data_IF_316177122494
#
_entry.id   IF_316177122494
#
_cell.length_a   1.000
_cell.length_b   1.000
_cell.length_c   1.000
_cell.angle_alpha   90.00
_cell.angle_beta   90.00
_cell.angle_gamma   90.00
#
_symmetry.space_group_name_H-M   'P 1'
#
loop_
_entity.id
_entity.type
_entity.pdbx_description
1 polymer ?
#
# COMPACT_ATOMS: atom_id res chain seq x y z
N UNK A 1 -10.35 -0.45 25.22
CA UNK A 1 -8.98 -0.64 25.69
C UNK A 1 -8.45 -1.22 24.65
N UNK A 2 -7.47 -0.18 23.81
CA UNK A 2 -6.69 -0.74 22.67
C UNK A 2 -5.52 -1.57 23.13
N UNK A 3 -5.20 -2.61 22.75
CA UNK A 3 -4.22 -3.70 23.35
C UNK A 3 -2.94 -2.96 22.53
N UNK A 4 -2.18 -2.34 23.15
CA UNK A 4 -0.79 -1.93 22.51
C UNK A 4 -0.06 -3.09 21.09
N UNK A 5 0.00 -2.10 20.09
CA UNK A 5 0.66 -2.24 19.04
C UNK A 5 2.00 -2.87 19.09
N UNK A 6 2.25 -4.30 19.39
CA UNK A 6 3.42 -4.40 20.23
C UNK A 6 4.37 -4.93 18.79
N UNK A 7 4.07 -5.09 17.27
CA UNK A 7 5.06 -4.72 16.48
C UNK A 7 5.52 -3.48 16.18
N UNK A 8 4.08 -2.23 16.07
CA UNK A 8 4.96 -0.60 16.41
C UNK A 8 6.33 -0.72 17.67
N UNK A 9 6.07 -1.07 18.47
CA UNK A 9 6.88 -1.11 19.74
C UNK A 9 8.04 -1.53 19.32
N UNK A 10 8.70 -2.29 18.23
CA UNK A 10 9.90 -3.37 17.98
C UNK A 10 10.39 -2.83 16.75
N UNK A 11 9.40 -2.48 15.82
CA UNK A 11 10.13 -1.60 14.93
C UNK A 11 10.96 -0.65 14.29
N UNK A 12 12.13 -0.68 13.81
CA UNK A 12 13.05 0.33 13.65
C UNK A 12 12.47 1.61 13.21
N UNK A 13 11.47 1.72 11.73
CA UNK A 13 11.07 2.62 11.58
C UNK A 13 9.38 2.49 11.40
N UNK A 14 8.69 3.58 12.32
CA UNK A 14 7.35 3.90 11.31
C UNK A 14 7.30 5.30 11.06
N UNK A 15 5.82 5.10 10.36
CA UNK A 15 5.32 6.33 10.14
C UNK A 15 3.98 6.21 10.39
N UNK A 16 3.35 7.58 11.71
CA UNK A 16 1.66 7.80 12.36
C UNK A 16 0.90 7.91 10.70
N UNK A 17 -0.05 7.38 11.64
CA UNK A 17 -1.10 7.52 10.50
C UNK A 17 -1.70 9.38 9.78
N UNK A 18 -1.72 8.95 8.41
CA UNK A 18 -1.54 10.41 7.81
C UNK A 18 -0.45 11.06 7.91
N UNK A 19 0.84 10.45 8.06
CA UNK A 19 2.15 11.00 7.53
C UNK A 19 2.65 10.40 6.72
N UNK A 20 3.71 10.84 5.98
CA UNK A 20 5.03 10.17 5.68
C UNK A 20 6.22 9.94 6.00
N UNK A 21 7.23 9.62 6.05
CA UNK A 21 8.46 9.39 6.79
C UNK A 21 9.78 8.84 5.40
N UNK A 22 10.41 9.77 5.50
CA UNK A 22 11.54 9.37 4.65
C UNK A 22 13.19 9.20 5.60
N UNK A 23 13.01 7.88 4.90
CA UNK A 23 14.36 7.19 5.34
C UNK A 23 15.65 7.17 4.89
N UNK A 24 16.91 7.78 5.35
CA UNK A 24 18.01 7.52 4.35
C UNK A 24 18.68 6.11 5.02
N UNK A 25 19.08 5.06 4.35
CA UNK A 25 19.76 3.60 4.59
C UNK A 25 21.12 4.07 4.38
N UNK A 26 21.71 3.16 5.43
CA UNK A 26 23.43 3.42 5.49
C UNK A 26 24.24 3.16 4.35
N UNK A 27 23.82 2.43 3.31
CA UNK A 27 24.06 2.73 1.97
C UNK A 27 24.15 3.76 0.77
N UNK A 28 23.01 4.74 1.53
CA UNK A 28 22.86 5.57 0.79
C UNK A 28 21.01 5.22 -0.03
N UNK A 29 20.40 3.93 -0.30
CA UNK A 29 19.34 4.19 -0.73
C UNK A 29 18.46 5.17 0.41
N UNK A 30 16.86 5.08 -0.19
CA UNK A 30 16.00 5.86 0.46
C UNK A 30 14.77 4.96 0.53
N UNK A 31 14.00 5.22 1.27
CA UNK A 31 12.60 4.54 1.59
C UNK A 31 11.57 5.78 2.01
N UNK A 32 10.94 5.79 1.49
CA UNK A 32 9.37 6.54 1.79
C UNK A 32 8.67 5.82 2.54
N UNK A 33 8.42 5.90 3.76
CA UNK A 33 7.23 4.82 4.39
C UNK A 33 5.62 5.95 4.29
N UNK A 34 4.37 5.21 3.72
CA UNK A 34 3.68 5.89 3.50
C UNK A 34 2.85 5.75 5.10
N UNK A 35 1.36 6.64 5.30
CA UNK A 35 0.82 6.15 6.45
C UNK A 35 0.62 4.85 7.36
N UNK A 36 0.70 4.98 8.22
CA UNK A 36 0.67 3.70 9.28
C UNK A 36 1.42 2.37 8.40
N UNK A 37 2.68 3.10 8.23
CA UNK A 37 3.55 1.97 8.03
C UNK A 37 4.79 1.67 9.16
N UNK A 38 5.08 0.34 9.13
CA UNK A 38 6.14 -0.48 10.15
C UNK A 38 7.48 -1.21 9.41
N UNK A 39 8.09 -0.46 9.47
CA UNK A 39 9.30 -1.23 8.76
C UNK A 39 10.78 -1.57 9.69
N UNK A 40 11.36 -2.62 9.46
CA UNK A 40 12.44 -3.11 10.30
C UNK A 40 13.68 -2.80 8.72
N UNK A 41 15.13 -3.20 9.53
CA UNK A 41 16.40 -2.65 8.63
C UNK A 41 17.32 -4.02 9.44
N UNK A 42 17.64 -4.44 8.46
CA UNK A 42 19.13 -5.37 8.85
C UNK A 42 20.28 -5.35 7.92
N UNK A 43 20.89 -4.52 8.02
CA UNK A 43 22.11 -4.35 6.94
C UNK A 43 23.62 -4.51 8.08
N UNK A 44 23.99 -5.43 7.44
CA UNK A 44 25.48 -6.16 7.23
C UNK A 44 26.36 -5.80 6.03
N UNK A 45 27.72 -6.41 6.27
CA UNK A 45 28.30 -6.45 5.37
C UNK A 45 27.97 -7.22 4.08
N UNK A 46 27.61 -8.19 4.20
CA UNK A 46 26.17 -9.02 3.46
C UNK A 46 25.16 -8.89 2.70
N UNK A 47 24.37 -8.50 3.55
CA UNK A 47 22.61 -8.38 3.57
C UNK A 47 22.62 -6.91 3.84
N UNK A 48 21.72 -6.26 3.25
CA UNK A 48 20.95 -4.97 2.60
C UNK A 48 19.56 -5.42 2.25
N UNK A 49 18.83 -5.70 3.88
CA UNK A 49 17.41 -6.20 3.87
C UNK A 49 16.38 -5.50 4.89
N UNK A 50 15.32 -4.84 3.86
CA UNK A 50 13.88 -4.60 4.67
C UNK A 50 12.84 -5.05 4.67
N UNK A 51 12.67 -5.30 6.02
CA UNK A 51 10.71 -6.02 6.34
C UNK A 51 9.59 -5.37 6.84
N UNK A 52 8.79 -4.88 5.66
CA UNK A 52 7.52 -4.46 5.88
C UNK A 52 6.93 -5.22 6.54
N UNK A 53 6.44 -4.54 7.90
CA UNK A 53 5.42 -5.61 8.82
C UNK A 53 4.00 -5.29 8.27
N UNK A 54 4.06 -3.91 8.16
CA UNK A 54 2.76 -2.81 7.61
C UNK A 54 2.73 -1.90 6.74
N UNK A 55 1.97 -1.68 6.02
CA UNK A 55 1.84 -0.43 5.23
C UNK A 55 2.37 -0.71 4.23
N UNK A 56 2.71 0.22 3.35
CA UNK A 56 3.35 0.45 2.37
C UNK A 56 4.67 1.92 2.16
N UNK A 57 5.54 1.06 1.09
CA UNK A 57 6.89 2.10 1.09
C UNK A 57 7.56 2.19 -0.64
N UNK A 58 7.69 3.02 -0.49
CA UNK A 58 8.41 3.54 -2.28
C UNK A 58 10.41 3.37 -1.76
N UNK A 59 10.77 2.49 -2.51
CA UNK A 59 11.97 2.25 -2.28
C UNK A 59 13.27 2.76 -3.46
N UNK A 60 13.90 3.77 -2.92
CA UNK A 60 14.57 4.59 -4.33
C UNK A 60 16.30 3.72 -3.73
N UNK A 61 16.66 2.39 -4.40
CA UNK A 61 18.02 1.53 -4.00
C UNK A 61 18.53 2.41 -4.74
N UNK A 62 20.03 2.28 -4.43
CA UNK A 62 21.55 2.85 -4.45
C UNK A 62 21.89 1.50 -5.35
N UNK A 63 22.10 1.71 -6.73
CA UNK A 63 23.36 0.56 -7.43
C UNK A 63 23.96 0.26 -6.73
N UNK A 64 24.00 -1.44 -6.43
CA UNK A 64 25.46 -2.15 -6.09
C UNK A 64 25.37 -3.33 -6.52
N UNK A 65 26.02 -4.04 -7.38
CA UNK A 65 26.16 -4.76 -8.56
C UNK A 65 26.28 -6.49 -7.43
N UNK A 66 28.10 -6.06 -6.38
CA UNK A 66 28.21 -6.84 -5.32
C UNK A 66 26.68 -7.52 -4.27
N UNK A 67 26.47 -6.70 -3.84
CA UNK A 67 25.13 -6.64 -2.66
C UNK A 67 23.91 -6.35 -3.12
N UNK A 68 23.19 -7.71 -3.20
CA UNK A 68 21.42 -7.35 -3.24
C UNK A 68 20.99 -7.20 -2.27
N UNK A 69 20.18 -5.71 -3.12
CA UNK A 69 19.31 -4.96 -1.90
C UNK A 69 17.58 -6.09 -1.98
N UNK A 70 16.93 -6.86 -0.53
CA UNK A 70 16.01 -7.39 -0.07
C UNK A 70 15.12 -6.61 0.42
N UNK A 71 13.60 -6.83 0.12
CA UNK A 71 12.68 -6.03 0.79
C UNK A 71 11.53 -7.65 0.87
N UNK A 72 11.27 -8.02 2.37
CA UNK A 72 10.57 -8.85 2.78
C UNK A 72 9.00 -8.24 3.01
N UNK A 73 8.03 -8.96 2.61
CA UNK A 73 6.76 -8.40 2.56
C UNK A 73 5.49 -9.85 2.62
N UNK A 74 5.33 -10.25 4.13
CA UNK A 74 4.61 -11.03 4.13
C UNK A 74 4.86 -12.63 3.04
N UNK A 75 4.28 -13.23 2.10
CA UNK A 75 4.68 -14.43 2.12
C UNK A 75 6.04 -14.03 0.44
N UNK A 76 5.86 -12.63 0.42
CA UNK A 76 7.00 -11.98 -1.19
C UNK A 76 8.22 -11.57 -0.68
N UNK A 77 9.10 -12.22 -1.30
CA UNK A 77 10.67 -11.34 -1.12
C UNK A 77 11.05 -10.87 -2.66
N UNK A 78 10.88 -9.55 -2.58
CA UNK A 78 11.91 -8.43 -3.67
C UNK A 78 13.20 -8.19 -3.22
N UNK A 79 13.95 -8.88 -4.64
CA UNK A 79 15.07 -8.61 -4.92
C UNK A 79 15.83 -7.90 -5.81
N UNK A 80 16.49 -6.68 -5.64
CA UNK A 80 16.95 -5.81 -6.89
C UNK A 80 18.35 -5.83 -6.56
N UNK A 81 18.94 -4.70 -7.71
CA UNK A 81 20.28 -4.17 -7.41
C UNK A 81 20.37 -2.91 -7.44
N UNK A 82 19.26 -1.89 -7.89
CA UNK A 82 19.56 -0.75 -8.13
C UNK A 82 18.12 0.04 -8.64
N UNK A 83 17.09 -0.06 -8.47
CA UNK A 83 16.04 0.18 -8.44
C UNK A 83 15.08 1.38 -8.10
N UNK A 84 13.86 1.70 -8.46
CA UNK A 84 13.03 2.69 -8.42
C UNK A 84 11.73 1.92 -7.59
N UNK A 85 11.03 1.14 -6.93
CA UNK A 85 10.18 0.62 -6.66
C UNK A 85 9.05 0.66 -5.42
N UNK A 86 7.64 0.20 -5.67
CA UNK A 86 6.75 0.15 -4.25
C UNK A 86 6.23 -1.05 -3.96
N UNK A 87 6.60 -1.11 -2.58
CA UNK A 87 5.62 -2.64 -1.70
C UNK A 87 4.71 -1.89 -1.08
N UNK A 88 3.31 -2.83 -0.95
CA UNK A 88 2.31 -2.32 -0.41
C UNK A 88 2.39 -4.00 0.42
N UNK A 89 1.60 -3.69 1.72
CA UNK A 89 1.79 -4.82 1.93
C UNK A 89 0.02 -4.94 3.15
N UNK A 90 -0.95 -5.44 2.88
CA UNK A 90 -2.26 -5.35 2.73
C UNK A 90 -2.84 -6.70 3.27
N UNK A 91 -4.07 -6.48 4.10
CA UNK A 91 -4.27 -8.30 4.65
C UNK A 91 -5.05 -8.88 3.33
N UNK A 92 -5.02 -8.72 2.23
CA UNK A 92 -5.02 -9.66 1.22
C UNK A 92 -4.08 -10.30 0.55
N UNK A 93 -2.71 -9.07 0.70
CA UNK A 93 -1.52 -9.94 0.23
C UNK A 93 -0.55 -8.53 0.14
N UNK A 94 0.20 -8.86 -1.23
CA UNK A 94 1.43 -8.02 -1.60
C UNK A 94 0.83 -7.38 -2.87
N UNK A 95 1.33 -5.71 -2.99
CA UNK A 95 1.08 -5.41 -4.38
C UNK A 95 2.93 -4.90 -4.46
N UNK A 96 3.70 -5.24 -6.19
CA UNK A 96 4.91 -4.78 -6.06
C UNK A 96 4.73 -3.89 -7.20
N UNK A 97 5.21 -2.99 -7.41
CA UNK A 97 5.26 -1.87 -8.61
C UNK A 97 6.23 -1.05 -9.07
N UNK A 98 7.00 -0.96 -10.31
CA UNK A 98 7.91 -0.59 -10.49
C UNK A 98 8.50 0.64 -11.15
N UNK A 99 8.73 1.71 -10.85
CA UNK A 99 8.96 3.09 -11.26
C UNK A 99 10.03 2.41 -12.49
N UNK A 100 11.43 2.18 -12.31
CA UNK A 100 12.48 2.02 -12.51
C UNK A 100 13.10 0.79 -12.77
N UNK A 101 14.09 0.31 -13.34
CA UNK A 101 14.76 -0.76 -13.31
C UNK A 101 14.49 -2.40 -13.42
N UNK A 102 15.41 -3.05 -12.86
CA UNK A 102 14.56 -4.74 -13.09
C UNK A 102 14.30 -5.07 -11.42
N UNK A 103 13.38 -5.88 -11.11
CA UNK A 103 12.85 -6.33 -9.61
C UNK A 103 12.49 -8.01 -10.02
N UNK A 104 13.25 -8.63 -9.38
CA UNK A 104 13.02 -10.53 -9.07
C UNK A 104 12.10 -10.10 -7.93
N UNK A 105 11.05 -10.65 -7.99
CA UNK A 105 9.94 -11.24 -7.28
C UNK A 105 9.50 -12.46 -6.76
N UNK A 106 9.81 -13.01 -5.56
CA UNK A 106 9.73 -14.21 -5.02
C UNK A 106 8.42 -14.27 -4.43
N UNK A 107 7.60 -15.41 -4.79
CA UNK A 107 6.20 -15.95 -4.02
C UNK A 107 6.17 -16.86 -3.07
N UNK A 108 5.59 -17.63 -2.28
CA UNK A 108 5.25 -18.91 -1.10
C UNK A 108 5.70 -20.26 -2.74
N UNK A 109 5.19 -19.80 -3.59
CA UNK A 109 5.08 -20.76 -5.02
C UNK A 109 6.78 -20.70 -5.58
N UNK A 110 7.18 -19.35 -5.63
CA UNK A 110 8.64 -19.33 -6.13
C UNK A 110 9.99 -20.29 -5.44
N UNK A 111 9.88 -21.35 -4.32
CA UNK A 111 10.39 -21.81 -3.55
C UNK A 111 10.86 -22.76 -4.83
N UNK A 112 10.34 -23.25 -5.68
CA UNK A 112 10.05 -24.30 -6.80
C UNK A 112 10.26 -23.70 -7.95
N UNK A 113 9.86 -22.45 -8.27
CA UNK A 113 9.87 -21.64 -10.04
C UNK A 113 10.68 -20.47 -9.66
N UNK A 114 10.98 -19.98 -10.98
CA UNK A 114 11.89 -18.76 -11.50
C UNK A 114 11.27 -17.71 -10.40
N UNK A 115 11.71 -17.03 -10.42
CA UNK A 115 11.33 -15.25 -10.03
C UNK A 115 10.97 -14.73 -11.02
N UNK A 116 9.13 -14.49 -10.64
CA UNK A 116 8.88 -12.87 -11.65
C UNK A 116 9.88 -11.62 -11.58
N UNK A 117 10.13 -11.81 -12.76
CA UNK A 117 11.04 -10.73 -13.09
C UNK A 117 10.18 -9.41 -13.84
N UNK A 118 10.07 -8.43 -12.86
CA UNK A 118 9.46 -6.89 -13.20
C UNK A 118 10.18 -6.14 -13.93
N UNK A 119 9.53 -5.16 -14.87
CA UNK A 119 10.29 -3.79 -15.63
C UNK A 119 9.25 -2.60 -14.95
N UNK A 120 9.84 -1.73 -15.87
CA UNK A 120 9.31 -0.35 -15.62
C UNK A 120 8.29 -0.09 -16.26
N UNK A 121 6.66 0.25 -15.36
CA UNK A 121 5.55 -0.22 -15.76
C UNK A 121 4.75 -1.27 -15.11
N UNK A 122 5.20 -2.40 -14.39
CA UNK A 122 4.76 -3.80 -13.98
C UNK A 122 4.12 -3.75 -12.36
N UNK A 123 3.14 -4.01 -12.84
CA UNK A 123 2.56 -4.22 -11.29
C UNK A 123 2.39 -6.05 -10.95
N UNK A 124 2.98 -6.58 -9.97
CA UNK A 124 2.24 -7.75 -9.69
C UNK A 124 1.68 -7.97 -8.32
N UNK A 125 0.47 -8.53 -8.21
CA UNK A 125 -0.57 -8.11 -7.32
C UNK A 125 -0.43 -10.08 -6.62
N UNK A 126 0.33 -9.93 -5.36
CA UNK A 126 0.07 -11.53 -5.00
C UNK A 126 -0.56 -11.66 -4.17
N UNK A 127 -2.10 -12.41 -3.69
CA UNK A 127 -3.08 -12.93 -2.81
C UNK A 127 -2.53 -13.73 -1.86
N UNK A 128 -2.97 -13.58 -0.88
CA UNK A 128 -1.83 -14.89 0.31
C UNK A 128 -3.17 -15.78 0.56
N UNK A 129 -4.45 -16.03 0.16
CA UNK A 129 -5.63 -16.49 0.39
C UNK A 129 -5.91 -17.78 -0.32
N UNK A 130 -5.23 -17.72 -1.86
CA UNK A 130 -5.10 -18.39 -2.97
C UNK A 130 -4.05 -18.70 -3.04
N UNK A 131 -2.80 -18.16 -2.82
CA UNK A 131 -1.63 -18.26 -3.18
C UNK A 131 -1.12 -17.56 -4.98
N UNK A 132 -2.13 -16.41 -5.23
CA UNK A 132 -2.41 -16.57 -7.02
C UNK A 132 -1.32 -14.91 -6.86
N UNK A 133 -0.92 -15.07 -8.49
CA UNK A 133 0.09 -13.32 -8.65
C UNK A 133 -1.16 -13.56 -10.02
N UNK A 134 -0.64 -12.28 -10.05
CA UNK A 134 -1.43 -11.46 -11.39
C UNK A 134 -0.91 -10.39 -11.79
N UNK A 135 -0.37 -10.69 -12.99
CA UNK A 135 0.56 -9.63 -13.62
C UNK A 135 -0.35 -8.41 -14.46
N UNK A 136 -0.02 -7.14 -14.19
CA UNK A 136 -0.41 -5.84 -15.11
C UNK A 136 0.61 -5.16 -15.28
N UNK A 137 0.01 -3.87 -15.67
CA UNK A 137 0.67 -2.73 -16.06
C UNK A 137 -0.29 -1.76 -16.06
N UNK A 138 0.93 -0.54 -15.48
CA UNK A 138 0.43 1.09 -14.98
C UNK A 138 1.30 1.92 -15.72
N UNK A 139 0.85 2.89 -15.96
CA UNK A 139 1.40 3.94 -16.35
C UNK A 139 2.27 4.47 -15.05
N UNK A 140 3.24 5.07 -15.52
CA UNK A 140 4.15 5.50 -14.22
C UNK A 140 4.00 6.35 -13.67
N UNK A 141 3.11 7.67 -13.85
CA UNK A 141 1.72 8.35 -12.78
C UNK A 141 1.67 7.71 -11.96
N UNK A 142 0.72 6.09 -11.88
CA UNK A 142 0.59 5.64 -11.24
C UNK A 142 0.66 4.51 -10.44
N UNK A 143 2.30 4.75 -10.28
CA UNK A 143 3.18 4.21 -9.41
C UNK A 143 3.19 5.06 -8.37
N UNK A 144 2.75 4.32 -6.99
CA UNK A 144 2.97 5.03 -5.83
C UNK A 144 2.47 6.54 -5.90
N UNK A 145 0.70 6.94 -6.40
CA UNK A 145 0.12 7.81 -6.44
C UNK A 145 0.38 8.68 -4.70
N UNK A 146 0.26 8.06 -4.10
CA UNK A 146 0.13 8.39 -2.95
C UNK A 146 1.69 9.56 -2.01
N UNK A 147 3.02 8.70 -2.78
CA UNK A 147 3.65 10.02 -2.66
C UNK A 147 3.79 11.28 -2.67
N UNK A 148 2.19 11.54 -3.85
CA UNK A 148 1.91 12.70 -4.09
C UNK A 148 0.41 13.01 -3.10
N UNK A 149 0.19 12.56 -1.95
CA UNK A 149 -0.67 12.42 -1.26
C UNK A 149 -2.09 12.29 -2.41
N UNK A 150 -2.23 11.47 -3.22
CA UNK A 150 -3.06 10.87 -4.18
C UNK A 150 -3.50 9.64 -4.24
N UNK A 151 -4.51 9.11 -4.15
CA UNK A 151 -5.43 7.89 -4.31
C UNK A 151 -6.11 8.15 -6.03
N UNK A 152 -5.92 7.11 -6.42
CA UNK A 152 -6.38 6.89 -8.14
C UNK A 152 -7.07 5.66 -8.37
N UNK A 153 -8.32 5.91 -8.50
CA UNK A 153 -9.27 4.46 -8.94
C UNK A 153 -9.72 5.05 -9.98
N UNK A 154 -9.76 3.73 -10.72
CA UNK A 154 -10.02 3.87 -11.97
C UNK A 154 -11.01 2.31 -12.09
N UNK A 155 -12.33 2.50 -12.70
CA UNK A 155 -13.31 1.08 -11.69
C UNK A 155 -13.05 0.44 -11.54
N UNK A 156 -12.74 0.53 -9.89
CA UNK A 156 -12.48 0.06 -9.29
C UNK A 156 -13.70 -0.18 -7.77
N UNK A 157 -14.04 -1.22 -7.38
CA UNK A 157 -15.20 -1.16 -6.40
C UNK A 157 -15.06 -0.36 -4.97
N UNK A 158 -15.70 0.49 -4.58
CA UNK A 158 -15.99 1.21 -3.46
C UNK A 158 -14.99 0.71 -2.30
N UNK A 159 -15.25 -0.62 -2.09
CA UNK A 159 -15.09 -0.98 -0.51
C UNK A 159 -13.35 -1.39 -1.13
N UNK A 160 -12.67 -1.29 -2.07
CA UNK A 160 -11.37 -1.27 -2.25
C UNK A 160 -10.48 -0.02 -1.95
N UNK A 161 -11.45 1.10 -2.25
CA UNK A 161 -11.00 2.59 -2.35
C UNK A 161 -11.08 2.72 -0.59
N UNK A 162 -12.20 2.21 -0.13
CA UNK A 162 -12.25 2.23 1.22
C UNK A 162 -11.18 1.53 2.26
N UNK A 163 -10.74 0.46 1.71
CA UNK A 163 -9.43 0.05 2.21
C UNK A 163 -7.96 0.59 2.26
N UNK A 164 -8.04 1.99 1.22
CA UNK A 164 -6.83 2.40 0.86
C UNK A 164 -6.99 3.41 1.87
N UNK A 165 -8.24 4.56 1.80
CA UNK A 165 -8.22 5.32 2.91
C UNK A 165 -8.45 5.29 3.59
N UNK A 166 -8.75 4.14 4.63
CA UNK A 166 -8.18 3.45 6.06
C UNK A 166 -7.41 3.80 6.27
N UNK A 167 -6.23 3.91 5.46
CA UNK A 167 -4.78 3.90 5.91
C UNK A 167 -4.20 5.40 6.23
N UNK A 168 -5.49 6.52 5.72
CA UNK A 168 -5.31 7.59 6.02
C UNK A 168 -6.28 8.30 7.14
N UNK A 169 -7.09 8.09 7.73
CA UNK A 169 -7.93 8.12 8.40
C UNK A 169 -7.63 7.89 10.15
N UNK A 170 -7.51 8.98 10.43
CA UNK A 170 -7.61 8.51 12.19
C UNK A 170 -9.01 8.04 12.49
N UNK A 171 -9.43 6.57 12.71
CA UNK A 171 -10.69 5.74 13.11
C UNK A 171 -11.32 5.06 12.21
N UNK A 172 -12.48 4.77 12.50
CA UNK A 172 -13.04 3.74 11.46
C UNK A 172 -13.63 4.22 10.43
N UNK A 173 -13.73 3.83 9.09
CA UNK A 173 -15.13 4.05 8.12
C UNK A 173 -15.55 2.49 8.20
N UNK A 174 -16.71 2.76 8.32
CA UNK A 174 -17.82 1.77 8.38
C UNK A 174 -18.69 1.90 6.90
N UNK A 175 -18.90 1.14 6.88
CA UNK A 175 -20.17 0.54 5.26
C UNK A 175 -20.86 -0.45 5.83
N UNK A 176 -22.11 0.35 5.52
CA UNK A 176 -23.33 -0.01 6.08
C UNK A 176 -23.89 -1.08 4.57
N UNK A 177 -23.74 -1.14 3.75
CA UNK A 177 -24.42 -1.48 2.75
C UNK A 177 -23.35 -2.22 1.89
N UNK A 178 -23.51 -3.89 2.12
CA UNK A 178 -22.41 -4.33 0.70
C UNK A 178 -22.38 -4.25 -0.26
N UNK A 179 -23.85 -3.74 -0.84
CA UNK A 179 -24.10 -3.60 -2.45
C UNK A 179 -23.29 -2.51 -2.98
N UNK A 180 -23.91 -1.18 -1.68
CA UNK A 180 -22.92 0.01 -2.11
C UNK A 180 -21.47 -0.44 -2.57
N UNK A 181 -20.88 -1.19 -1.62
CA UNK A 181 -19.28 -1.21 -1.65
C UNK A 181 -18.78 -2.29 -2.88
N UNK A 182 -19.77 -2.74 -3.62
CA UNK A 182 -19.20 -3.41 -4.59
C UNK A 182 -19.50 -2.34 -6.11
N UNK A 183 -20.01 -1.43 -5.74
CA UNK A 183 -20.27 -0.36 -6.90
C UNK A 183 -18.59 0.15 -7.10
N UNK A 184 -18.85 0.14 -8.79
CA UNK A 184 -17.54 1.03 -9.36
C UNK A 184 -17.44 2.28 -9.28
N UNK A 185 -16.02 2.63 -9.05
CA UNK A 185 -15.92 4.26 -8.94
C UNK A 185 -14.67 4.80 -9.45
N UNK A 186 -14.68 5.93 -10.40
CA UNK A 186 -13.28 6.25 -10.94
C UNK A 186 -13.34 7.64 -10.09
N UNK A 187 -12.04 8.05 -10.07
CA UNK A 187 -11.73 9.27 -8.64
C UNK A 187 -10.72 9.52 -8.64
N UNK A 188 -10.26 10.92 -8.75
CA UNK A 188 -8.45 11.03 -8.00
C UNK A 188 -8.96 11.50 -6.66
N UNK A 189 -8.99 11.43 -5.87
CA UNK A 189 -9.04 11.35 -4.64
C UNK A 189 -7.46 12.15 -3.88
N UNK A 190 -7.40 13.26 -2.73
CA UNK A 190 -6.22 13.72 -2.04
C UNK A 190 -6.95 13.46 -0.90
N UNK A 191 -5.45 12.40 -0.27
CA UNK A 191 -5.22 11.76 0.73
C UNK A 191 -4.37 12.19 2.02
N UNK A 192 -4.70 14.08 1.91
CA UNK A 192 -4.43 15.00 3.23
C UNK A 192 -6.11 15.10 3.30
N UNK A 193 -6.66 15.30 2.75
CA UNK A 193 -7.84 15.35 3.27
C UNK A 193 -8.71 13.82 3.05
N UNK A 194 -8.94 13.08 4.11
CA UNK A 194 -9.68 11.36 4.12
C UNK A 194 -11.07 11.64 3.87
N UNK A 195 -11.13 12.57 4.82
CA UNK A 195 -13.00 12.85 5.31
C UNK A 195 -13.50 13.50 3.63
N UNK A 196 -13.10 14.06 3.23
CA UNK A 196 -13.33 15.04 1.77
C UNK A 196 -13.25 13.83 0.83
N UNK A 197 -12.21 13.57 0.83
CA UNK A 197 -11.43 12.23 -0.29
C UNK A 197 -13.11 10.95 -0.61
N UNK A 198 -13.08 10.46 0.59
CA UNK A 198 -14.42 9.64 0.67
C UNK A 198 -16.17 10.40 0.07
N UNK A 199 -16.12 11.64 0.98
CA UNK A 199 -17.29 12.21 0.24
C UNK A 199 -16.95 12.22 -1.40
N UNK A 200 -16.44 12.87 -1.89
CA UNK A 200 -15.69 12.45 -3.29
C UNK A 200 -16.15 11.32 -3.99
N UNK A 201 -15.52 10.23 -3.26
CA UNK A 201 -15.65 9.10 -4.04
C UNK A 201 -17.49 8.50 -3.90
N UNK A 202 -17.60 9.02 -2.93
CA UNK A 202 -19.38 8.37 -2.65
C UNK A 202 -20.24 9.27 -3.37
N UNK A 203 -20.14 10.74 -3.76
CA UNK A 203 -21.19 11.39 -4.24
C UNK A 203 -21.62 10.83 -5.69
N UNK A 204 -21.20 10.40 -6.64
CA UNK A 204 -21.82 9.74 -8.08
C UNK A 204 -22.75 8.70 -7.49
N UNK A 205 -22.62 7.81 -6.15
CA UNK A 205 -23.50 7.00 -5.86
C UNK A 205 -24.84 7.46 -5.13
N UNK A 206 -24.79 8.68 -4.79
CA UNK A 206 -25.96 9.21 -3.93
C UNK A 206 -25.43 8.87 -2.68
N UNK A 207 -24.55 8.36 -2.29
CA UNK A 207 -24.54 7.73 -0.86
C UNK A 207 -23.74 8.87 0.03
N UNK A 208 -24.26 8.70 1.60
CA UNK A 208 -23.83 9.75 2.48
C UNK A 208 -22.66 9.28 3.54
N UNK A 209 -21.96 10.32 4.17
CA UNK A 209 -21.12 10.12 4.79
C UNK A 209 -21.97 11.09 6.36
N UNK A 210 -21.69 10.01 7.40
CA UNK A 210 -22.20 10.38 8.99
C UNK A 210 -20.80 10.39 9.90
N UNK A 211 -21.02 11.80 10.49
CA UNK A 211 -19.50 11.41 11.47
C UNK A 211 -20.07 11.56 12.59
N UNK A 212 -21.58 11.15 12.86
CA UNK A 212 -21.97 11.39 14.52
C UNK A 212 -21.51 10.68 15.68
N UNK A 213 -20.21 9.61 14.84
CA UNK A 213 -20.41 9.02 16.52
C UNK A 213 -18.31 9.40 16.12
N UNK A 214 -17.83 9.69 17.34
CA UNK A 214 -15.83 9.84 17.76
C UNK A 214 -15.65 9.12 16.64
N UNK A 215 -14.31 9.68 16.15
CA UNK A 215 -13.61 8.27 15.42
C UNK A 215 -14.19 7.45 14.43
N UNK A 216 -15.39 7.84 13.97
CA UNK A 216 -15.90 7.05 13.01
C UNK A 216 -16.64 7.80 11.83
N UNK A 217 -16.39 7.32 10.77
CA UNK A 217 -17.35 7.87 9.59
C UNK A 217 -18.20 6.65 9.26
N UNK A 218 -19.29 6.54 9.22
CA UNK A 218 -20.31 5.84 8.82
C UNK A 218 -20.85 6.20 7.11
N UNK A 219 -20.24 5.17 6.11
CA UNK A 219 -21.30 5.32 5.02
C UNK A 219 -22.55 4.75 4.38
N UNK A 220 -23.12 4.93 4.24
CA UNK A 220 -24.64 4.32 3.93
C UNK A 220 -25.10 4.95 2.58
N UNK A 221 -25.96 3.97 2.12
CA UNK A 221 -26.77 4.71 0.85
C UNK A 221 -27.90 5.87 0.83
N UNK A 222 -27.98 6.84 0.63
CA UNK A 222 -29.06 7.91 1.17
C UNK A 222 -30.09 6.98 0.69
N UNK A 223 -30.89 6.97 1.82
CA UNK A 223 -32.81 6.88 1.69
C UNK A 223 -33.14 7.91 1.20
N UNK A 224 -33.70 7.02 -0.42
CA UNK A 224 -34.29 7.99 -0.96
C UNK A 224 -35.86 7.94 -0.43
N UNK A 225 -36.52 8.76 0.11
CA UNK A 225 -37.90 9.00 1.03
C UNK A 225 -38.56 9.19 -0.32
N UNK A 226 -39.55 7.76 -0.45
CA UNK A 226 -40.55 7.75 -1.10
C UNK A 226 -41.65 9.02 -0.71
#
# INVERSE_FOLDING_TARGET
MLLPDWQAMRADYQSPVAEHRTVALSDGSQVLLDSNTLADVQFNPERREVTLLRGQAFFSVKPDAARAFYVNAGQVRVRVTGTAFAVSLNDNGVDVSVESGTVAVHTSQSSTTAPHLLHSGDLLSYTSADDRTRLAQLPLEQIAPWRRWQLVAIDQPLEQVLVQLRRYQPGLILLTDKALGQRRITAALNLRDPKRALQTAIAPLGARVQDSVPFTLIVSASSTAL
#
